data_IF_838504935913
#
_entry.id   IF_838504935913
#
_cell.length_a   1.000
_cell.length_b   1.000
_cell.length_c   1.000
_cell.angle_alpha   90.00
_cell.angle_beta   90.00
_cell.angle_gamma   90.00
#
_symmetry.space_group_name_H-M   'P 1'
#
loop_
_entity.id
_entity.type
_entity.pdbx_description
1 polymer ?
#
# COMPACT_ATOMS: atom_id res chain seq x y z
N UNK A 1 -5.70 -20.72 -31.05
CA UNK A 1 -5.05 -20.87 -29.95
C UNK A 1 -4.68 -19.40 -29.46
N UNK A 2 -5.11 -18.55 -29.15
CA UNK A 2 -4.66 -17.33 -28.40
C UNK A 2 -5.02 -17.24 -26.94
N UNK A 3 -5.76 -18.14 -26.55
CA UNK A 3 -6.42 -18.69 -25.31
C UNK A 3 -5.33 -19.05 -24.19
N UNK A 4 -4.24 -19.84 -25.05
CA UNK A 4 -3.09 -20.26 -24.12
C UNK A 4 -2.15 -19.23 -23.56
N UNK A 5 -1.60 -18.43 -24.60
CA UNK A 5 -0.60 -17.45 -24.39
C UNK A 5 -1.07 -16.35 -23.35
N UNK A 6 -2.63 -16.01 -23.64
CA UNK A 6 -3.76 -15.06 -22.74
C UNK A 6 -3.58 -15.56 -21.24
N UNK A 7 -3.87 -16.89 -20.91
CA UNK A 7 -4.11 -17.58 -19.92
C UNK A 7 -2.43 -17.52 -18.95
N UNK A 8 -1.67 -17.51 -19.30
CA UNK A 8 -0.05 -18.11 -19.19
C UNK A 8 0.40 -16.37 -18.74
N UNK A 9 0.10 -15.34 -19.28
CA UNK A 9 0.54 -13.59 -18.78
C UNK A 9 -0.75 -13.60 -17.97
N UNK A 10 -2.22 -14.00 -17.63
CA UNK A 10 -2.90 -13.96 -16.70
C UNK A 10 -2.93 -14.71 -15.63
N UNK A 11 -2.62 -15.93 -15.75
CA UNK A 11 -1.70 -16.47 -14.55
C UNK A 11 -0.53 -16.47 -13.58
N UNK A 12 0.75 -15.51 -14.84
CA UNK A 12 1.90 -14.95 -14.29
C UNK A 12 0.79 -13.52 -13.29
N UNK A 13 0.52 -12.79 -13.79
CA UNK A 13 -0.17 -11.91 -12.93
C UNK A 13 -0.73 -11.94 -11.70
N UNK A 14 -2.16 -13.21 -11.75
CA UNK A 14 -2.69 -13.57 -10.52
C UNK A 14 -1.40 -14.02 -9.55
N UNK A 15 -0.17 -14.75 -9.99
CA UNK A 15 0.81 -15.00 -8.83
C UNK A 15 1.26 -13.55 -8.25
N UNK A 16 1.44 -12.92 -9.11
CA UNK A 16 2.65 -11.12 -8.40
C UNK A 16 1.69 -10.79 -7.57
N UNK A 17 -0.23 -10.27 -7.96
CA UNK A 17 -1.20 -9.44 -7.26
C UNK A 17 -1.22 -10.47 -5.83
N UNK A 18 -1.11 -12.33 -5.81
CA UNK A 18 -1.54 -13.20 -4.84
C UNK A 18 0.28 -12.89 -3.92
N UNK A 19 1.03 -12.86 -4.23
CA UNK A 19 2.40 -12.56 -3.60
C UNK A 19 2.53 -11.34 -3.19
N UNK A 20 2.50 -10.03 -3.84
CA UNK A 20 2.20 -8.81 -3.35
C UNK A 20 1.14 -8.34 -1.74
N UNK A 21 0.06 -8.96 -2.29
CA UNK A 21 -0.96 -9.39 -1.43
C UNK A 21 -0.54 -9.89 0.06
N UNK A 22 -0.12 -10.67 0.00
CA UNK A 22 0.62 -11.88 1.15
C UNK A 22 2.11 -10.79 1.78
N UNK A 23 2.94 -9.94 1.20
CA UNK A 23 4.02 -9.40 1.42
C UNK A 23 3.23 -8.18 2.19
N UNK A 24 2.16 -7.67 1.63
CA UNK A 24 1.65 -6.69 2.61
C UNK A 24 1.22 -7.00 3.76
N UNK A 25 0.04 -8.03 3.66
CA UNK A 25 -0.08 -8.81 5.18
C UNK A 25 0.86 -8.90 5.94
N UNK A 26 1.91 -9.39 5.81
CA UNK A 26 3.01 -9.58 6.60
C UNK A 26 3.88 -8.02 6.85
N UNK A 27 3.93 -7.82 5.93
CA UNK A 27 4.69 -6.44 6.42
C UNK A 27 3.08 -5.92 7.61
N UNK A 28 2.08 -5.43 7.53
CA UNK A 28 1.08 -5.17 8.44
C UNK A 28 1.26 -6.24 9.31
N UNK A 29 1.28 -7.39 9.73
CA UNK A 29 0.98 -8.07 11.08
C UNK A 29 2.80 -7.98 11.61
N UNK A 30 3.83 -8.19 11.07
CA UNK A 30 4.82 -8.10 11.78
C UNK A 30 5.89 -6.29 11.71
N UNK A 31 5.28 -5.17 11.31
CA UNK A 31 5.81 -4.61 11.38
C UNK A 31 4.93 -3.07 12.01
N UNK A 32 4.01 -2.98 11.23
CA UNK A 32 2.61 -1.70 11.75
C UNK A 32 1.78 -2.60 12.80
N UNK A 33 1.60 -3.54 13.24
CA UNK A 33 0.56 -3.55 14.58
C UNK A 33 1.50 -4.15 15.74
N UNK A 34 2.57 -4.78 15.32
CA UNK A 34 3.64 -4.67 16.70
C UNK A 34 3.77 -2.93 17.41
N UNK A 35 4.03 -1.99 16.07
CA UNK A 35 4.54 -0.55 16.54
C UNK A 35 3.65 -0.22 17.14
N UNK A 36 2.09 -0.42 16.26
CA UNK A 36 0.72 0.06 16.96
C UNK A 36 0.37 -0.04 18.24
N UNK A 37 0.75 -1.49 18.66
CA UNK A 37 0.68 -2.08 19.96
C UNK A 37 1.61 -1.58 21.04
N UNK A 38 2.97 -1.36 20.70
CA UNK A 38 3.89 -0.32 21.56
C UNK A 38 3.24 1.00 22.14
N UNK A 39 2.88 1.44 20.92
CA UNK A 39 2.66 2.92 21.06
C UNK A 39 1.50 3.05 21.85
N UNK A 40 -0.05 2.47 21.97
CA UNK A 40 -1.01 2.03 22.30
C UNK A 40 -0.67 1.64 23.53
N UNK A 41 0.06 0.53 24.23
CA UNK A 41 0.40 0.08 25.71
C UNK A 41 1.00 1.40 25.90
N UNK A 42 1.89 2.19 25.40
CA UNK A 42 2.29 3.48 26.08
C UNK A 42 1.55 4.60 26.53
N UNK A 43 -0.02 4.70 26.02
CA UNK A 43 -0.41 5.82 26.06
C UNK A 43 -1.62 5.33 27.38
N UNK A 44 -1.39 6.33 28.21
CA UNK A 44 -2.32 6.26 29.48
C UNK A 44 -2.97 7.75 29.08
N UNK A 45 -4.42 7.50 29.21
CA UNK A 45 -5.08 9.19 29.06
C UNK A 45 -5.21 9.75 30.37
N UNK A 46 -5.18 8.61 31.49
CA UNK A 46 -5.34 9.54 32.51
C UNK A 46 -4.83 8.35 33.73
N UNK A 47 -4.49 8.74 34.76
CA UNK A 47 -4.14 7.50 35.97
C UNK A 47 -5.29 7.14 36.40
N UNK A 48 -6.41 7.82 36.36
CA UNK A 48 -7.90 7.23 36.79
C UNK A 48 -8.25 6.49 35.50
N UNK A 49 -8.35 6.26 34.48
CA UNK A 49 -9.20 5.76 33.81
C UNK A 49 -8.35 4.06 33.29
N UNK A 50 -9.21 2.57 33.93
CA UNK A 50 -8.39 1.83 32.97
C UNK A 50 -8.67 2.08 31.50
N UNK A 51 -7.64 1.26 30.61
CA UNK A 51 -7.58 1.11 29.53
C UNK A 51 -8.31 -0.52 29.15
N UNK A 52 -9.87 -0.45 29.61
CA UNK A 52 -10.17 -1.77 29.38
C UNK A 52 -10.32 -1.76 27.70
N UNK A 53 -9.08 -2.72 26.98
CA UNK A 53 -9.46 -3.08 25.57
C UNK A 53 -10.11 -4.36 25.43
N UNK A 54 -10.82 -4.55 24.73
CA UNK A 54 -11.55 -5.91 24.28
C UNK A 54 -11.24 -6.50 23.78
N UNK A 55 -10.48 -7.82 23.53
CA UNK A 55 -10.10 -8.80 22.77
C UNK A 55 -10.31 -8.47 21.09
N UNK A 56 -11.62 -8.65 20.91
CA UNK A 56 -12.65 -8.37 19.77
C UNK A 56 -12.11 -6.96 19.18
N UNK A 57 -11.94 -5.69 19.65
CA UNK A 57 -11.68 -4.78 19.10
C UNK A 57 -10.38 -4.53 18.57
N UNK A 58 -9.66 -5.30 19.39
CA UNK A 58 -8.28 -5.51 19.14
C UNK A 58 -7.74 -6.65 17.70
N UNK A 59 -8.25 -7.66 17.70
CA UNK A 59 -8.27 -8.40 16.33
C UNK A 59 -8.88 -7.69 15.40
N UNK A 60 -10.34 -7.20 15.77
CA UNK A 60 -10.55 -6.49 14.90
C UNK A 60 -9.68 -5.39 14.02
N UNK A 61 -9.02 -4.35 14.86
CA UNK A 61 -7.83 -4.08 14.59
C UNK A 61 -7.18 -4.28 13.79
N UNK A 62 -6.59 -5.47 13.95
CA UNK A 62 -5.62 -5.97 13.49
C UNK A 62 -5.45 -6.45 12.56
N UNK A 63 -7.52 -7.02 11.80
CA UNK A 63 -7.31 -7.79 10.86
C UNK A 63 -7.56 -6.46 9.73
N UNK A 64 -8.35 -6.02 9.84
CA UNK A 64 -8.50 -4.45 9.39
C UNK A 64 -7.60 -4.07 8.52
N UNK A 65 -6.45 -3.78 9.65
CA UNK A 65 -4.78 -3.49 9.12
C UNK A 65 -4.30 -3.92 8.08
N UNK A 66 -3.92 -5.56 8.08
CA UNK A 66 -3.51 -6.55 7.26
C UNK A 66 -4.07 -6.13 6.26
N UNK A 67 -5.92 -6.33 5.80
CA UNK A 67 -6.38 -6.31 4.94
C UNK A 67 -5.94 -4.85 4.19
N UNK A 68 -6.24 -3.63 5.11
CA UNK A 68 -6.49 -2.27 4.58
C UNK A 68 -4.52 -2.04 3.68
N UNK A 69 -3.50 -2.54 4.32
CA UNK A 69 -2.22 -2.44 3.76
C UNK A 69 -1.95 -3.48 2.80
N UNK A 70 -2.45 -4.52 3.09
CA UNK A 70 -2.71 -5.93 1.46
C UNK A 70 -3.35 -4.85 0.50
N UNK A 71 -4.05 -4.46 0.66
CA UNK A 71 -4.78 -3.68 -0.24
C UNK A 71 -3.93 -2.53 -1.33
N UNK A 72 -3.35 -1.85 -0.16
CA UNK A 72 -2.69 -0.69 -0.44
C UNK A 72 -1.04 -1.35 -1.29
N UNK A 73 -0.62 -2.25 -0.53
CA UNK A 73 0.73 -3.31 -1.87
C UNK A 73 0.47 -3.50 -3.06
N UNK A 74 -1.03 -3.40 -3.67
CA UNK A 74 -1.57 -3.43 -4.77
C UNK A 74 -1.23 -2.28 -5.61
N UNK A 75 -1.06 -1.87 -5.38
CA UNK A 75 -1.12 -0.10 -6.10
C UNK A 75 -0.08 -0.05 -7.03
N UNK A 76 1.90 -1.22 -7.37
CA UNK A 76 2.43 -0.92 -8.22
C UNK A 76 1.82 -1.98 -9.15
N UNK A 77 1.23 -3.27 -8.68
CA UNK A 77 0.62 -3.85 -9.90
C UNK A 77 -0.40 -2.87 -10.90
N UNK A 78 -1.66 -1.79 -9.86
CA UNK A 78 -2.62 -1.15 -10.72
C UNK A 78 -2.14 -0.42 -10.94
N UNK A 79 -1.16 1.03 -10.86
CA UNK A 79 -0.27 1.47 -11.11
C UNK A 79 0.07 1.33 -12.93
N UNK A 80 0.60 0.26 -12.42
CA UNK A 80 1.40 -0.39 -13.78
C UNK A 80 0.08 -0.31 -14.67
N UNK A 81 -0.68 -0.98 -14.61
CA UNK A 81 -1.71 -1.78 -15.29
C UNK A 81 -2.67 -0.84 -16.00
N UNK A 82 -2.54 0.09 -15.13
CA UNK A 82 -3.48 1.97 -15.61
C UNK A 82 -2.27 2.61 -16.78
N UNK A 83 -1.07 2.20 -16.71
CA UNK A 83 -0.38 3.12 -17.32
C UNK A 83 -0.23 1.86 -19.45
N UNK A 84 -0.30 0.99 -18.89
CA UNK A 84 -0.38 0.08 -19.78
C UNK A 84 -1.39 0.44 -20.80
N UNK A 85 -2.50 0.43 -20.44
CA UNK A 85 -4.01 1.18 -20.83
C UNK A 85 -3.96 2.96 -21.15
N UNK A 86 -2.54 3.50 -20.81
CA UNK A 86 -2.58 4.85 -21.39
C UNK A 86 -3.04 5.73 -20.28
N UNK A 87 -3.99 5.40 -18.96
CA UNK A 87 -4.69 6.61 -18.49
C UNK A 87 -3.63 7.20 -17.80
N UNK A 88 -2.89 6.56 -17.22
CA UNK A 88 -1.56 7.65 -15.88
C UNK A 88 -0.44 7.15 -16.94
N UNK A 89 0.10 8.39 -16.58
CA UNK A 89 2.16 8.59 -16.84
C UNK A 89 2.86 8.68 -15.67
N UNK A 90 3.84 8.24 -15.44
CA UNK A 90 4.97 8.16 -14.73
C UNK A 90 5.14 9.85 -14.34
N UNK A 91 5.06 10.88 -15.42
CA UNK A 91 4.83 12.04 -15.36
C UNK A 91 3.99 12.35 -14.48
N UNK A 92 2.54 12.04 -14.59
CA UNK A 92 1.72 12.80 -14.25
C UNK A 92 1.55 12.04 -12.42
N UNK A 93 1.59 10.68 -12.49
CA UNK A 93 2.07 10.46 -11.20
C UNK A 93 3.01 11.14 -10.46
N UNK A 94 4.24 12.01 -10.92
CA UNK A 94 5.08 12.74 -10.35
C UNK A 94 4.26 13.61 -9.60
N UNK A 95 3.17 14.55 -10.45
CA UNK A 95 2.73 15.31 -9.95
C UNK A 95 1.34 15.54 -8.84
N UNK A 96 1.23 13.80 -8.60
CA UNK A 96 0.07 13.59 -7.68
C UNK A 96 1.10 12.54 -6.51
N UNK A 97 2.04 13.14 -6.07
CA UNK A 97 2.62 12.42 -5.30
C UNK A 97 2.17 13.19 -3.61
N UNK A 98 1.72 14.66 -3.26
CA UNK A 98 1.09 14.91 -3.00
C UNK A 98 -0.31 13.87 -2.49
N UNK A 99 -1.13 13.90 -3.33
CA UNK A 99 -2.26 13.17 -3.07
C UNK A 99 -1.42 12.13 -2.16
N UNK A 100 -0.93 11.05 -2.85
CA UNK A 100 -0.83 9.74 -1.76
C UNK A 100 -0.25 9.94 -0.42
N UNK A 101 0.65 11.11 -0.33
CA UNK A 101 0.90 11.51 1.19
C UNK A 101 -0.47 11.68 1.60
N UNK A 102 -1.42 12.65 1.38
CA UNK A 102 -2.67 12.99 2.10
C UNK A 102 -3.29 11.20 2.46
N UNK A 103 -3.15 10.84 1.46
CA UNK A 103 -4.01 8.84 1.50
C UNK A 103 -3.58 8.35 2.31
N UNK A 104 -2.17 8.48 2.70
CA UNK A 104 -1.40 7.45 3.55
C UNK A 104 -1.69 8.21 4.87
N UNK A 105 -1.99 9.42 4.67
CA UNK A 105 -2.33 9.86 6.79
C UNK A 105 -3.84 9.75 6.96
N UNK A 106 -4.89 9.99 5.27
CA UNK A 106 -5.96 9.52 6.08
C UNK A 106 -6.21 8.00 6.73
N UNK A 107 -5.29 6.79 5.68
CA UNK A 107 -5.09 5.48 6.23
C UNK A 107 -4.52 5.38 7.81
N UNK A 108 -3.67 6.35 8.10
CA UNK A 108 -3.05 6.45 9.66
C UNK A 108 -4.32 6.99 10.05
N UNK A 109 -5.23 7.68 9.81
CA UNK A 109 -5.89 8.57 10.75
C UNK A 109 -7.46 7.63 11.07
N UNK A 110 -7.71 6.25 10.16
CA UNK A 110 -8.59 5.63 10.28
C UNK A 110 -8.02 4.30 10.90
N UNK A 111 -6.83 3.72 10.90
CA UNK A 111 -6.15 2.56 11.44
C UNK A 111 -6.04 3.25 12.61
N UNK A 112 -5.13 4.22 12.94
CA UNK A 112 -5.08 5.05 14.49
C UNK A 112 -5.82 5.80 15.04
N UNK A 113 -6.45 5.40 16.36
CA UNK A 113 -7.42 6.27 16.89
C UNK A 113 -6.42 7.37 17.91
N UNK A 114 -5.58 7.34 17.84
CA UNK A 114 -4.40 8.40 18.04
C UNK A 114 -4.16 9.51 16.73
N UNK A 115 -4.70 10.59 16.77
CA UNK A 115 -3.53 11.43 16.06
C UNK A 115 -2.18 11.93 16.23
N UNK A 116 -1.75 10.72 16.43
CA UNK A 116 0.06 11.03 16.94
C UNK A 116 0.91 10.78 15.55
N UNK A 117 1.81 12.16 15.54
CA UNK A 117 2.45 12.53 13.95
C UNK A 117 3.44 11.55 13.94
N UNK A 118 3.72 11.09 15.08
CA UNK A 118 5.27 9.83 14.75
C UNK A 118 4.60 8.47 14.41
N UNK A 119 2.89 7.71 14.99
CA UNK A 119 2.44 6.60 14.13
C UNK A 119 2.05 6.92 12.75
N UNK A 120 1.66 7.72 12.51
CA UNK A 120 1.05 8.50 11.16
C UNK A 120 2.36 8.60 10.31
N UNK A 121 3.58 8.74 10.46
CA UNK A 121 5.07 9.04 10.13
C UNK A 121 5.23 7.59 9.59
N UNK A 122 5.22 6.39 10.68
CA UNK A 122 5.46 5.46 10.27
C UNK A 122 4.67 4.64 9.54
N UNK A 123 3.20 4.97 9.47
CA UNK A 123 2.49 4.41 8.33
C UNK A 123 2.71 5.38 6.89
N UNK A 124 3.23 6.30 6.65
CA UNK A 124 2.82 7.59 5.92
C UNK A 124 4.79 7.39 4.96
N UNK A 125 5.73 6.33 5.64
CA UNK A 125 6.85 6.31 5.38
C UNK A 125 6.86 4.96 3.94
N UNK A 126 6.84 3.74 4.50
CA UNK A 126 6.46 3.00 3.69
C UNK A 126 5.16 2.60 2.41
N UNK A 127 4.52 3.46 2.79
CA UNK A 127 3.65 3.79 1.74
C UNK A 127 3.66 4.52 0.86
N UNK A 128 4.54 5.91 1.14
CA UNK A 128 5.51 6.54 0.24
C UNK A 128 6.46 5.77 -1.04
N UNK A 129 7.03 4.72 -0.04
CA UNK A 129 8.35 4.28 -0.82
C UNK A 129 7.53 3.70 -1.53
N UNK A 130 6.40 2.67 -1.32
CA UNK A 130 5.54 1.84 -2.07
C UNK A 130 5.48 2.74 -3.55
N UNK A 131 4.57 3.31 -2.93
CA UNK A 131 3.89 5.10 -4.41
C UNK A 131 5.46 5.07 -5.50
N UNK A 132 6.68 5.15 -4.64
CA UNK A 132 7.45 5.73 -5.41
C UNK A 132 7.91 4.54 -6.25
N UNK A 133 8.09 3.04 -5.96
CA UNK A 133 8.34 2.57 -6.40
C UNK A 133 7.28 1.91 -7.55
N UNK A 134 6.07 2.49 -7.55
CA UNK A 134 4.90 2.22 -8.37
C UNK A 134 5.16 3.41 -9.89
N UNK A 135 5.43 4.70 -9.41
CA UNK A 135 5.99 5.47 -10.25
C UNK A 135 7.11 4.79 -11.29
N UNK A 136 8.40 4.20 -10.18
CA UNK A 136 9.56 3.91 -10.82
C UNK A 136 9.29 2.50 -12.11
N UNK A 137 8.05 1.86 -11.79
CA UNK A 137 8.14 0.57 -12.41
C UNK A 137 6.94 1.12 -13.27
N UNK A 138 6.29 1.88 -13.64
CA UNK A 138 5.73 2.84 -14.73
C UNK A 138 6.35 3.33 -15.26
N UNK A 139 7.70 3.89 -14.98
CA UNK A 139 8.55 4.80 -15.87
C UNK A 139 9.73 4.01 -17.06
N UNK A 140 10.15 2.64 -15.74
CA UNK A 140 10.47 1.66 -16.87
C UNK A 140 9.73 0.98 -18.67
N UNK A 141 8.55 0.93 -17.65
CA UNK A 141 7.29 0.44 -18.81
C UNK A 141 7.23 1.21 -19.98
N UNK A 142 7.29 2.59 -19.40
CA UNK A 142 7.07 3.92 -20.44
C UNK A 142 8.22 3.37 -21.64
N UNK A 143 8.98 3.75 -20.74
CA UNK A 143 10.76 3.63 -21.88
C UNK A 143 10.91 2.49 -22.59
N UNK A 144 10.52 1.52 -22.36
CA UNK A 144 10.33 0.55 -23.32
C UNK A 144 9.66 0.35 -24.05
N UNK A 145 8.20 0.93 -23.66
CA UNK A 145 7.29 0.86 -25.13
C UNK A 145 7.72 1.77 -25.68
N UNK A 146 8.40 2.78 -25.74
CA UNK A 146 9.11 4.44 -26.60
C UNK A 146 10.05 3.47 -27.34
N UNK A 147 10.93 2.42 -26.95
CA UNK A 147 11.74 1.98 -27.76
C UNK A 147 11.24 0.60 -29.22
N UNK A 148 9.91 0.50 -28.52
CA UNK A 148 9.43 -0.30 -30.08
C UNK A 148 8.41 0.56 -31.08
N UNK A 149 8.44 1.61 -31.00
CA UNK A 149 8.12 2.36 -32.30
C UNK A 149 9.20 3.50 -32.17
N UNK A 150 10.11 3.58 -33.15
CA UNK A 150 10.74 3.87 -33.60
C UNK A 150 10.28 5.07 -34.86
N UNK A 151 10.20 6.25 -34.35
CA UNK A 151 9.65 7.55 -34.79
C UNK A 151 9.74 7.25 -36.29
N UNK A 152 9.03 6.95 -37.38
CA UNK A 152 9.20 6.80 -39.06
C UNK A 152 9.49 8.48 -39.09
#
# INVERSE_FOLDING_TARGET
GLYRHERRALRGIVGYVSGLFLIGVAFAYFVIVPFMMYFFGSFRLAESVENIWRIGDVISLIVQTCVAVGLVFQMPVLLWALSQAGIVTAAGLRKLRRYAILFAVILGGVLTPSPDVLSQLLLAVPLWGLYELSIWIVQISERRRRRYLPVG
#
